data_IF_858325199560
#
_entry.id   IF_858325199560
#
_cell.length_a   1.000
_cell.length_b   1.000
_cell.length_c   1.000
_cell.angle_alpha   90.00
_cell.angle_beta   90.00
_cell.angle_gamma   90.00
#
_symmetry.space_group_name_H-M   'P 1'
#
loop_
_entity.id
_entity.type
_entity.pdbx_description
1 polymer ?
#
# COMPACT_ATOMS: atom_id res chain seq x y z
N UNK A 1 -25.26 24.42 32.71
CA UNK A 1 -23.85 25.09 32.07
C UNK A 1 -23.81 24.91 30.27
N UNK A 2 -25.44 24.87 30.16
CA UNK A 2 -25.43 24.63 28.61
C UNK A 2 -25.35 25.76 27.94
N UNK A 3 -26.21 26.89 28.64
CA UNK A 3 -25.72 28.32 27.60
C UNK A 3 -24.61 28.83 27.34
N UNK A 4 -23.76 28.40 28.08
CA UNK A 4 -22.38 29.13 27.56
C UNK A 4 -21.93 28.59 26.36
N UNK A 5 -21.97 27.16 25.95
CA UNK A 5 -21.87 26.86 24.29
C UNK A 5 -22.06 27.39 22.88
N UNK A 6 -23.26 28.13 23.54
CA UNK A 6 -24.44 28.77 22.41
C UNK A 6 -23.60 30.43 22.09
N UNK A 7 -22.58 30.83 23.13
CA UNK A 7 -22.10 31.85 22.95
C UNK A 7 -20.88 32.36 22.68
N UNK A 8 -20.31 30.77 22.30
CA UNK A 8 -19.09 30.59 21.51
C UNK A 8 -19.16 31.20 20.08
N UNK A 9 -18.59 32.16 19.33
CA UNK A 9 -17.51 32.52 18.75
C UNK A 9 -17.53 31.53 17.46
N UNK A 10 -17.00 30.07 18.00
CA UNK A 10 -16.87 29.00 17.26
C UNK A 10 -17.72 28.25 16.92
N UNK A 11 -19.19 28.07 17.40
CA UNK A 11 -20.27 27.69 17.48
C UNK A 11 -21.20 28.44 16.64
N UNK A 12 -21.36 28.36 14.82
CA UNK A 12 -22.70 29.47 14.23
C UNK A 12 -23.98 28.92 14.73
N UNK A 13 -24.97 29.67 15.00
CA UNK A 13 -26.51 29.46 15.35
C UNK A 13 -26.97 28.62 14.68
N UNK A 14 -26.73 28.04 13.44
CA UNK A 14 -27.18 26.57 12.50
C UNK A 14 -26.18 25.69 13.23
N UNK A 15 -25.46 24.45 13.93
CA UNK A 15 -24.79 24.07 14.99
C UNK A 15 -25.52 23.15 15.63
N UNK A 16 -27.02 22.82 15.93
CA UNK A 16 -27.14 22.57 17.22
C UNK A 16 -26.58 21.40 17.66
N UNK A 17 -26.77 21.34 19.44
CA UNK A 17 -26.28 20.98 20.32
C UNK A 17 -26.16 19.65 19.86
N UNK A 18 -27.24 18.81 19.58
CA UNK A 18 -27.87 17.88 18.91
C UNK A 18 -27.14 16.97 18.12
N UNK A 19 -26.93 18.06 16.62
CA UNK A 19 -26.11 17.45 15.86
C UNK A 19 -24.47 17.18 16.27
N UNK A 20 -24.16 18.26 17.34
CA UNK A 20 -22.49 17.73 18.06
C UNK A 20 -22.45 16.48 18.17
N UNK A 21 -23.69 16.52 19.28
CA UNK A 21 -23.49 15.02 20.36
C UNK A 21 -23.61 14.08 19.47
N UNK A 22 -24.13 14.17 18.44
CA UNK A 22 -24.85 12.63 17.12
C UNK A 22 -23.42 12.46 16.60
N UNK A 23 -22.52 13.82 16.38
CA UNK A 23 -21.26 13.42 15.49
C UNK A 23 -19.85 12.92 16.43
N UNK A 24 -20.17 13.18 17.74
CA UNK A 24 -19.27 12.78 18.72
C UNK A 24 -19.21 11.21 18.70
N UNK A 25 -20.43 11.03 19.14
CA UNK A 25 -21.19 8.82 19.34
C UNK A 25 -20.54 8.71 18.28
N UNK A 26 -21.02 9.26 16.96
CA UNK A 26 -20.49 8.31 16.03
C UNK A 26 -19.11 8.52 15.69
N UNK A 27 -18.55 9.21 15.56
CA UNK A 27 -17.00 9.25 15.83
C UNK A 27 -16.65 8.35 16.96
N UNK A 28 -16.95 8.05 18.47
CA UNK A 28 -16.63 7.28 18.76
C UNK A 28 -16.56 5.73 18.80
N UNK A 29 -18.07 5.61 17.95
CA UNK A 29 -18.29 4.13 17.54
C UNK A 29 -17.46 3.80 16.56
N UNK A 30 -16.79 5.17 15.61
CA UNK A 30 -16.13 4.58 14.46
C UNK A 30 -14.66 4.46 15.04
N UNK A 31 -14.11 5.17 16.39
CA UNK A 31 -12.75 4.82 16.70
C UNK A 31 -13.22 3.14 17.54
N UNK A 32 -14.05 2.77 18.00
CA UNK A 32 -14.12 1.24 18.74
C UNK A 32 -14.36 0.26 17.30
N UNK A 33 -14.95 0.72 16.50
CA UNK A 33 -14.56 -0.59 15.11
C UNK A 33 -13.71 -0.25 14.77
N UNK A 34 -12.48 0.90 15.02
CA UNK A 34 -11.06 1.19 14.42
C UNK A 34 -10.18 0.15 15.10
N UNK A 35 -10.36 0.68 16.21
CA UNK A 35 -9.58 -0.54 17.62
C UNK A 35 -9.63 -1.92 17.48
N UNK A 36 -11.42 -2.16 17.35
CA UNK A 36 -10.93 -3.69 17.08
C UNK A 36 -10.95 -4.44 15.95
N UNK A 37 -10.53 -3.44 14.62
CA UNK A 37 -10.07 -3.46 13.46
C UNK A 37 -8.39 -3.94 14.04
N UNK A 38 -7.73 -2.79 14.23
CA UNK A 38 -6.31 -2.95 14.27
C UNK A 38 -5.83 -3.91 15.23
N UNK A 39 -6.67 -4.34 16.35
CA UNK A 39 -6.34 -5.52 17.11
C UNK A 39 -6.58 -7.04 16.61
N UNK A 40 -7.54 -6.91 15.48
CA UNK A 40 -7.54 -8.13 14.84
C UNK A 40 -6.62 -8.69 13.71
N UNK A 41 -6.09 -7.23 13.33
CA UNK A 41 -4.96 -7.51 12.25
C UNK A 41 -3.85 -8.66 12.64
N UNK A 42 -3.91 -9.44 12.10
CA UNK A 42 -2.96 -10.83 12.51
C UNK A 42 -2.01 -10.38 11.62
N UNK A 43 -0.53 -10.28 11.99
CA UNK A 43 0.48 -10.05 10.98
C UNK A 43 1.12 -11.27 10.47
N UNK A 44 1.08 -11.17 9.17
CA UNK A 44 1.88 -11.91 8.33
C UNK A 44 2.96 -11.92 8.69
N UNK A 45 3.49 -13.46 9.10
CA UNK A 45 4.89 -13.96 9.21
C UNK A 45 5.60 -14.61 7.81
N UNK A 46 6.31 -13.52 7.69
CA UNK A 46 7.28 -13.57 5.92
C UNK A 46 8.17 -14.78 6.48
N UNK A 47 8.47 -15.83 5.97
CA UNK A 47 10.00 -16.24 5.51
C UNK A 47 11.03 -15.73 4.55
N UNK A 48 12.02 -15.07 4.70
CA UNK A 48 13.13 -14.69 3.68
C UNK A 48 13.72 -15.36 3.12
N UNK A 49 13.66 -17.04 3.27
CA UNK A 49 14.43 -17.90 3.17
C UNK A 49 13.85 -18.68 1.56
N UNK A 50 12.78 -18.73 1.75
CA UNK A 50 11.29 -19.35 1.05
C UNK A 50 10.93 -17.62 -0.08
N UNK A 51 11.70 -17.94 -1.23
CA UNK A 51 11.31 -16.82 -2.47
C UNK A 51 10.04 -17.03 -2.61
N UNK A 52 9.12 -18.14 -2.85
CA UNK A 52 8.09 -18.32 -3.49
C UNK A 52 6.97 -17.53 -1.99
N UNK A 53 8.02 -17.94 -0.71
CA UNK A 53 6.55 -16.90 -0.24
C UNK A 53 6.77 -15.29 0.09
N UNK A 54 7.92 -14.78 -0.36
CA UNK A 54 8.43 -13.76 -0.17
C UNK A 54 7.68 -12.31 -1.98
N UNK A 55 7.73 -13.74 -2.74
CA UNK A 55 6.88 -13.31 -4.00
C UNK A 55 5.22 -13.58 -3.54
N UNK A 56 4.76 -13.84 -2.61
CA UNK A 56 3.48 -14.72 -2.40
C UNK A 56 2.85 -13.35 -2.03
N UNK A 57 3.86 -13.04 -1.10
CA UNK A 57 3.42 -11.57 0.11
C UNK A 57 3.58 -10.23 -0.98
N UNK A 58 4.54 -9.81 -1.72
CA UNK A 58 4.43 -8.95 -2.84
C UNK A 58 3.55 -9.20 -4.08
N UNK A 59 3.08 -10.25 -4.25
CA UNK A 59 1.43 -10.58 -4.82
C UNK A 59 0.45 -9.94 -4.16
N UNK A 60 0.21 -10.57 -2.96
CA UNK A 60 -1.16 -10.20 -2.44
C UNK A 60 -1.16 -8.68 -1.93
N UNK A 61 0.02 -7.80 -1.57
CA UNK A 61 0.76 -6.17 -1.25
C UNK A 61 -0.34 -5.53 -2.48
N UNK A 62 0.34 -5.46 -4.18
CA UNK A 62 -0.25 -5.39 -5.04
C UNK A 62 -1.62 -5.54 -4.91
N UNK A 63 -2.19 -7.35 -5.22
CA UNK A 63 -3.86 -6.84 -4.91
C UNK A 63 -4.33 -6.14 -3.60
N UNK A 64 -4.16 -5.79 -2.65
CA UNK A 64 -4.43 -5.19 -2.02
C UNK A 64 -4.81 -3.08 -2.26
N UNK A 65 -3.69 -3.11 -3.37
CA UNK A 65 -4.18 -1.88 -4.27
C UNK A 65 -5.25 -2.15 -4.99
N UNK A 66 -5.95 -0.12 -5.03
CA UNK A 66 -6.63 0.12 -5.94
C UNK A 66 -6.19 -0.94 -7.24
N UNK A 67 -7.25 -0.85 -8.23
CA UNK A 67 -7.18 -2.12 -9.45
C UNK A 67 -6.40 -0.83 -10.60
N UNK A 68 -6.55 0.49 -10.66
CA UNK A 68 -6.39 1.59 -11.51
C UNK A 68 -4.83 1.80 -11.36
N UNK A 69 -4.59 2.14 -10.12
CA UNK A 69 -3.26 1.79 -9.34
C UNK A 69 -1.86 0.98 -9.91
N UNK A 70 -2.38 -0.44 -10.15
CA UNK A 70 -1.73 -1.08 -10.93
C UNK A 70 -1.44 -0.54 -12.68
N UNK A 71 -2.28 -0.80 -13.48
CA UNK A 71 -1.52 -0.09 -14.42
C UNK A 71 -1.01 1.21 -14.43
N UNK A 72 -1.38 2.29 -13.45
CA UNK A 72 0.09 3.26 -13.69
C UNK A 72 1.03 3.02 -12.88
N UNK A 73 1.20 2.39 -12.03
CA UNK A 73 2.97 1.56 -11.44
C UNK A 73 2.84 0.87 -12.80
N UNK A 74 2.68 0.12 -13.36
CA UNK A 74 3.34 -0.68 -14.29
C UNK A 74 3.99 0.22 -15.58
N UNK A 75 2.71 1.02 -15.62
CA UNK A 75 3.41 1.72 -16.77
C UNK A 75 4.77 2.76 -16.95
N UNK A 76 4.60 3.48 -15.41
CA UNK A 76 5.94 4.07 -14.62
C UNK A 76 6.93 3.08 -14.69
N UNK A 77 6.81 2.16 -14.12
CA UNK A 77 7.98 1.34 -13.71
C UNK A 77 8.69 0.79 -15.19
N UNK A 78 7.58 0.84 -15.84
CA UNK A 78 8.27 0.02 -17.66
C UNK A 78 9.17 0.97 -18.35
N UNK A 79 8.55 2.28 -18.10
CA UNK A 79 9.20 3.45 -18.47
C UNK A 79 10.73 4.06 -17.58
N UNK A 80 10.69 3.63 -16.79
CA UNK A 80 12.10 3.80 -16.07
C UNK A 80 12.71 2.56 -16.35
N UNK A 81 12.66 1.40 -16.66
CA UNK A 81 12.90 0.53 -16.90
C UNK A 81 14.05 0.37 -18.51
N UNK A 82 13.21 0.99 -19.17
CA UNK A 82 13.72 1.56 -20.57
C UNK A 82 14.68 2.70 -20.57
N UNK A 83 14.85 3.04 -19.73
CA UNK A 83 16.17 4.10 -19.34
C UNK A 83 17.11 2.97 -19.39
N UNK A 84 17.35 2.09 -18.92
CA UNK A 84 18.19 1.23 -18.38
C UNK A 84 18.72 -0.46 -18.85
N UNK A 85 17.90 -0.47 -20.27
CA UNK A 85 18.39 -1.74 -21.08
C UNK A 85 17.35 -2.23 -22.00
N UNK A 86 17.78 -1.67 -23.62
CA UNK A 86 16.96 -2.12 -25.05
C UNK A 86 16.40 -3.84 -25.19
N UNK A 87 15.71 -4.78 -24.65
CA UNK A 87 15.54 -5.76 -25.18
C UNK A 87 14.44 -6.69 -24.78
N UNK A 88 13.48 -6.38 -23.82
CA UNK A 88 12.03 -6.59 -23.60
C UNK A 88 10.92 -6.10 -24.33
N UNK A 89 10.69 -4.83 -25.06
CA UNK A 89 9.75 -4.17 -25.82
C UNK A 89 8.66 -5.00 -26.77
N UNK A 90 9.28 -6.40 -27.80
CA UNK A 90 8.64 -7.04 -28.67
C UNK A 90 7.78 -7.98 -28.05
N UNK A 91 7.48 -8.42 -26.68
CA UNK A 91 6.27 -9.12 -26.52
C UNK A 91 5.06 -8.76 -25.14
N UNK A 92 5.05 -7.23 -25.72
CA UNK A 92 4.53 -6.70 -24.31
C UNK A 92 3.49 -5.98 -24.51
N UNK A 93 3.18 -5.13 -25.36
CA UNK A 93 2.50 -4.35 -25.83
C UNK A 93 1.20 -4.73 -26.19
N UNK A 94 0.87 -5.93 -26.93
CA UNK A 94 -0.20 -6.95 -27.21
C UNK A 94 -1.15 -7.22 -26.39
N UNK A 95 -0.88 -7.22 -24.94
CA UNK A 95 -1.60 -7.72 -24.02
C UNK A 95 -1.93 -7.32 -22.99
N UNK A 96 -2.00 -5.99 -23.13
CA UNK A 96 -2.33 -4.79 -21.81
C UNK A 96 -3.75 -4.41 -21.71
N UNK A 97 -4.26 -4.63 -22.46
CA UNK A 97 -5.59 -4.28 -22.81
C UNK A 97 -6.86 -5.61 -22.04
N UNK A 98 -6.24 -6.80 -21.80
CA UNK A 98 -6.74 -7.78 -21.26
C UNK A 98 -6.21 -8.58 -19.90
N UNK A 99 -5.17 -7.56 -19.33
CA UNK A 99 -4.71 -8.60 -18.20
C UNK A 99 -5.39 -8.64 -17.10
N UNK A 100 -5.86 -9.56 -16.43
CA UNK A 100 -6.75 -9.09 -15.07
C UNK A 100 -5.97 -8.83 -13.92
N UNK A 101 -6.54 -8.30 -13.04
CA UNK A 101 -6.12 -7.65 -11.97
C UNK A 101 -4.94 -8.38 -11.07
N UNK A 102 -5.03 -9.71 -10.69
CA UNK A 102 -4.16 -11.00 -10.88
C UNK A 102 -3.03 -10.72 -11.87
N UNK A 103 -2.83 -10.91 -12.83
CA UNK A 103 -1.90 -11.26 -13.89
C UNK A 103 -0.90 -9.78 -13.80
N UNK A 104 -1.96 -8.70 -13.42
CA UNK A 104 -0.99 -7.23 -13.51
C UNK A 104 -0.18 -7.21 -12.02
N UNK A 105 -0.88 -7.21 -10.73
CA UNK A 105 -0.20 -7.62 -9.81
C UNK A 105 1.07 -8.75 -9.55
N UNK A 106 1.17 -9.57 -10.12
CA UNK A 106 1.59 -10.98 -10.76
C UNK A 106 2.86 -10.41 -11.22
N UNK A 107 3.06 -9.64 -12.49
CA UNK A 107 4.04 -9.01 -13.01
C UNK A 107 4.92 -7.99 -11.85
N UNK A 108 3.80 -6.93 -11.90
CA UNK A 108 4.45 -6.22 -10.63
C UNK A 108 5.16 -6.82 -9.55
N UNK A 109 4.81 -7.76 -9.08
CA UNK A 109 5.52 -8.23 -7.48
C UNK A 109 7.12 -8.89 -8.38
N UNK A 110 7.26 -9.41 -9.68
CA UNK A 110 8.76 -10.53 -9.96
C UNK A 110 9.16 -9.25 -10.54
N UNK A 111 8.29 -7.87 -10.96
CA UNK A 111 9.49 -6.69 -11.07
C UNK A 111 10.22 -6.53 -10.10
N UNK A 112 9.15 -6.13 -8.90
CA UNK A 112 9.57 -5.34 -7.62
C UNK A 112 10.45 -6.16 -6.97
N UNK A 113 10.37 -7.19 -6.74
CA UNK A 113 11.19 -8.47 -6.12
C UNK A 113 12.42 -8.61 -7.15
N UNK A 114 12.52 -8.85 -8.45
CA UNK A 114 13.39 -9.21 -9.20
C UNK A 114 14.44 -8.61 -9.58
N UNK A 115 13.72 -6.93 -10.74
CA UNK A 115 15.07 -6.73 -11.70
C UNK A 115 14.93 -4.89 -11.45
N UNK A 116 14.15 -4.39 -10.73
CA UNK A 116 14.13 -3.07 -10.83
C UNK A 116 15.03 -2.38 -9.48
N UNK A 117 15.68 -1.26 -10.30
CA UNK A 117 17.03 -0.75 -9.15
C UNK A 117 15.73 0.06 -7.95
N UNK A 118 16.23 -0.28 -6.64
CA UNK A 118 15.64 0.66 -5.75
C UNK A 118 15.54 2.26 -6.34
N UNK A 119 16.06 2.68 -6.83
CA UNK A 119 15.89 4.43 -7.49
C UNK A 119 14.80 4.64 -8.31
N UNK A 120 14.59 3.44 -9.28
CA UNK A 120 13.46 3.35 -10.39
C UNK A 120 11.81 3.07 -9.41
N UNK A 121 12.40 2.18 -8.24
CA UNK A 121 10.65 2.10 -8.13
C UNK A 121 10.86 2.98 -6.91
N UNK A 122 11.36 3.67 -6.47
CA UNK A 122 11.25 5.06 -5.48
C UNK A 122 10.47 6.09 -6.45
N UNK A 123 10.87 6.67 -7.50
CA UNK A 123 10.46 7.60 -8.07
C UNK A 123 9.36 6.95 -9.19
N UNK A 124 8.82 5.85 -9.52
CA UNK A 124 7.98 5.23 -10.15
C UNK A 124 6.60 5.30 -8.54
N UNK A 125 6.91 5.13 -7.62
CA UNK A 125 6.46 5.28 -6.78
C UNK A 125 5.62 6.97 -6.05
N UNK A 126 6.75 7.36 -6.22
CA UNK A 126 6.49 9.27 -5.88
C UNK A 126 5.92 9.49 -7.07
N UNK A 127 5.60 9.12 -8.33
CA UNK A 127 4.61 9.83 -9.66
C UNK A 127 4.01 8.96 -9.65
N UNK A 128 3.27 7.79 -9.24
CA UNK A 128 2.13 7.49 -8.46
C UNK A 128 1.25 7.91 -8.10
N UNK A 129 2.06 8.15 -6.22
CA UNK A 129 1.34 9.16 -5.65
C UNK A 129 1.65 10.39 -5.44
N UNK A 130 1.85 11.21 -6.49
CA UNK A 130 1.79 12.73 -6.95
C UNK A 130 0.49 12.33 -7.68
N UNK A 131 0.16 11.60 -8.14
CA UNK A 131 -1.38 10.99 -8.82
C UNK A 131 -2.54 11.07 -8.44
N UNK A 132 -2.36 10.41 -7.36
CA UNK A 132 -3.43 9.60 -6.03
C UNK A 132 -3.16 10.40 -5.03
N UNK A 133 -4.51 10.22 -4.10
CA UNK A 133 -4.67 10.88 -2.78
C UNK A 133 -5.02 9.63 -2.06
N UNK A 134 -4.51 8.28 -1.87
CA UNK A 134 -5.09 7.10 -1.42
C UNK A 134 -4.21 6.89 -0.26
N UNK A 135 -4.83 7.56 0.92
CA UNK A 135 -3.75 7.01 2.43
C UNK A 135 -3.35 5.53 2.69
N UNK A 136 -4.04 4.84 2.46
CA UNK A 136 -4.44 3.49 2.39
C UNK A 136 -3.09 2.32 1.49
N UNK A 137 -3.05 2.77 0.52
CA UNK A 137 -2.49 2.37 -0.95
C UNK A 137 -0.87 2.84 -0.11
N UNK A 138 -0.78 3.32 0.14
CA UNK A 138 0.38 4.70 0.46
C UNK A 138 0.89 3.93 1.82
N UNK A 139 0.27 3.15 2.69
CA UNK A 139 0.50 2.13 3.66
C UNK A 139 0.80 1.00 3.08
N UNK A 140 0.57 0.74 2.22
CA UNK A 140 0.58 -0.74 1.62
C UNK A 140 1.97 -0.68 0.87
N UNK A 141 2.44 0.73 -0.19
CA UNK A 141 3.80 0.79 -0.46
C UNK A 141 4.62 0.97 0.40
N UNK A 142 4.85 1.58 1.13
CA UNK A 142 5.53 1.95 2.48
C UNK A 142 6.24 0.70 3.17
N UNK A 143 5.10 0.02 3.51
CA UNK A 143 5.71 -1.74 3.94
C UNK A 143 6.26 -2.92 3.53
N UNK A 144 5.45 -2.64 2.05
CA UNK A 144 6.28 -3.37 0.91
C UNK A 144 7.84 -3.00 0.66
N UNK A 145 8.42 -2.07 0.80
CA UNK A 145 9.80 -1.13 0.64
C UNK A 145 10.63 -1.36 2.27
N UNK A 146 9.89 -1.37 3.43
CA UNK A 146 10.06 -2.07 4.30
C UNK A 146 10.57 -3.34 4.52
N UNK A 147 9.37 -3.86 3.74
CA UNK A 147 10.08 -5.80 3.76
C UNK A 147 11.14 -5.99 2.83
N UNK A 148 10.70 -5.10 2.22
CA UNK A 148 12.23 -5.03 0.81
C UNK A 148 13.45 -5.12 1.20
N UNK A 149 13.63 -3.81 2.17
CA UNK A 149 15.13 -3.24 2.63
C UNK A 149 15.20 -4.43 4.08
N UNK A 150 14.77 -4.67 4.46
CA UNK A 150 14.52 -6.04 5.44
C UNK A 150 15.39 -7.50 4.50
N UNK A 151 14.50 -7.63 3.26
CA UNK A 151 14.92 -9.22 2.68
C UNK A 151 16.42 -8.88 2.14
N UNK A 152 16.93 -7.78 1.70
CA UNK A 152 18.03 -7.24 0.99
C UNK A 152 19.28 -7.43 2.18
N UNK A 153 18.97 -6.93 3.52
CA UNK A 153 19.49 -7.01 4.75
C UNK A 153 19.45 -8.55 4.82
N UNK A 154 18.95 -9.33 5.12
CA UNK A 154 18.66 -10.41 5.06
C UNK A 154 19.78 -11.41 4.21
N UNK A 155 19.92 -10.99 2.74
CA UNK A 155 20.42 -11.54 1.67
C UNK A 155 21.71 -11.27 1.97
N UNK A 156 22.30 -10.20 2.84
CA UNK A 156 24.05 -9.38 2.90
C UNK A 156 24.17 -10.14 4.31
N UNK A 157 23.34 -10.47 5.37
CA UNK A 157 23.94 -11.07 6.57
C UNK A 157 22.82 -12.39 6.63
N UNK A 158 23.09 -13.61 6.40
CA UNK A 158 22.00 -14.56 6.40
C UNK A 158 22.04 -14.77 8.05
N UNK A 159 22.73 -14.59 8.90
CA UNK A 159 22.73 -14.92 10.42
C UNK A 159 21.88 -14.08 10.87
N UNK A 160 20.70 -13.40 10.32
CA UNK A 160 20.12 -12.23 10.58
C UNK A 160 18.45 -13.40 10.74
N UNK A 161 17.69 -12.31 11.89
CA UNK A 161 16.63 -13.03 12.29
C UNK A 161 15.48 -13.11 10.54
N UNK A 162 15.33 -14.33 10.36
CA UNK A 162 14.39 -14.77 9.18
C UNK A 162 13.30 -14.77 8.76
N UNK A 163 12.58 -13.82 9.64
CA UNK A 163 11.24 -13.58 9.87
C UNK A 163 10.86 -12.09 10.06
N UNK A 164 10.00 -11.55 9.38
CA UNK A 164 8.88 -10.25 9.72
C UNK A 164 7.67 -10.18 9.20
N UNK A 165 7.71 -9.51 10.14
CA UNK A 165 5.80 -9.22 10.90
C UNK A 165 5.35 -7.79 9.60
N UNK A 166 4.75 -8.73 8.60
CA UNK A 166 3.76 -7.74 7.63
C UNK A 166 2.51 -7.36 8.18
N UNK A 167 2.01 -5.92 8.17
CA UNK A 167 0.51 -6.23 9.39
C UNK A 167 -0.46 -5.53 7.99
N UNK A 168 -0.65 -5.73 6.55
CA UNK A 168 -1.16 -6.23 5.34
C UNK A 168 -2.36 -6.87 6.14
N UNK A 169 -3.61 -6.21 5.90
CA UNK A 169 -4.72 -7.31 6.04
C UNK A 169 -5.16 -7.96 4.63
N UNK A 170 -5.14 -9.26 5.17
CA UNK A 170 -6.13 -10.44 4.25
C UNK A 170 -7.02 -10.01 4.55
N UNK A 171 -7.62 -9.26 3.17
CA UNK A 171 -9.43 -9.81 2.65
C UNK A 171 -9.75 -11.24 2.88
#
# INVERSE_FOLDING_TARGET
MFGRLRQSPLFQSEYSIQRLKSAMLNLQQAFVVEEIRVASVKPQIINFADQAEVLGYYRQAFLTLDPILLSDILAVMEDATDTFGSSRKHRLWNMEDKLGRATLAFRLADMFHGSCPAECLDVAFKKVAALRPSKPDEIVISEMFHVREFEKAYRRNIFAPFYVFAFHVSL
#
